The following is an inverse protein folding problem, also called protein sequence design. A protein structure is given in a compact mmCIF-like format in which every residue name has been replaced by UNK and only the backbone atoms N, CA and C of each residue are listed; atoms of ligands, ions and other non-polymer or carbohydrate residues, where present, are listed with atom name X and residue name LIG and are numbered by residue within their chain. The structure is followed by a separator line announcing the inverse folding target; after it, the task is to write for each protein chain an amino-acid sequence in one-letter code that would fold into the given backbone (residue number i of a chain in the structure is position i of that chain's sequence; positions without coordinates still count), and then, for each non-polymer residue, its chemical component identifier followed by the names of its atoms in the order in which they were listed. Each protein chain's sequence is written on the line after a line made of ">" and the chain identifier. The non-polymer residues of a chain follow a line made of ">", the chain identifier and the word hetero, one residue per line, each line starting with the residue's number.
data_IF_031421155503
#
_entry.id   IF_031421155503
#
_cell.length_a   1.000
_cell.length_b   1.000
_cell.length_c   1.000
_cell.angle_alpha   90.00
_cell.angle_beta   90.00
_cell.angle_gamma   90.00
#
_symmetry.space_group_name_H-M   'P 1'
#
loop_
_entity.id
_entity.type
_entity.pdbx_description
1 polymer ?
#
# COMPACT_ATOMS: atom_id res chain seq x y z
N UNK A 1 33.05 8.13 -12.33
CA UNK A 1 33.34 8.84 -13.48
C UNK A 1 32.35 8.52 -14.34
N UNK A 2 31.27 9.55 -14.53
CA UNK A 2 30.61 9.35 -15.87
C UNK A 2 31.69 10.24 -17.24
N UNK A 3 32.28 8.91 -17.83
CA UNK A 3 32.69 9.15 -18.84
C UNK A 3 31.57 9.79 -19.57
N UNK A 4 31.13 11.29 -20.30
CA UNK A 4 30.09 11.96 -21.00
C UNK A 4 31.09 11.24 -22.37
N UNK A 5 30.62 10.96 -23.09
CA UNK A 5 30.73 10.77 -24.95
C UNK A 5 29.94 11.75 -25.48
N UNK A 6 30.59 13.06 -25.75
CA UNK A 6 30.55 14.02 -26.58
C UNK A 6 30.47 12.98 -27.90
N UNK A 7 28.98 13.28 -28.94
CA UNK A 7 28.68 13.43 -29.94
C UNK A 7 27.42 12.74 -30.29
N UNK A 8 26.27 13.62 -30.63
CA UNK A 8 25.14 13.16 -31.04
C UNK A 8 24.03 13.90 -29.53
N UNK A 9 24.17 14.86 -29.61
CA UNK A 9 22.41 15.36 -28.85
C UNK A 9 21.50 14.98 -29.00
N UNK A 10 20.86 14.09 -29.13
CA UNK A 10 19.65 13.62 -28.60
C UNK A 10 19.26 13.88 -27.09
N UNK A 11 18.71 15.10 -26.67
CA UNK A 11 18.84 15.43 -25.77
C UNK A 11 17.63 14.17 -25.12
N UNK A 12 18.38 13.31 -24.65
CA UNK A 12 16.78 12.16 -23.65
C UNK A 12 17.06 13.57 -22.48
N UNK A 13 15.45 13.39 -22.51
CA UNK A 13 15.03 14.08 -21.40
C UNK A 13 14.39 12.99 -20.38
N UNK A 14 14.95 13.22 -19.17
CA UNK A 14 14.28 12.63 -18.37
C UNK A 14 12.58 12.32 -17.99
N UNK A 15 12.56 10.65 -18.33
CA UNK A 15 10.83 10.40 -17.87
C UNK A 15 10.33 10.54 -16.41
N UNK A 16 9.74 11.29 -15.88
CA UNK A 16 9.10 11.47 -14.44
C UNK A 16 7.62 10.96 -14.47
N UNK A 17 7.14 9.83 -13.58
CA UNK A 17 5.97 9.17 -13.65
C UNK A 17 5.33 9.87 -12.28
N UNK A 18 4.27 9.99 -12.74
CA UNK A 18 3.87 9.75 -11.16
C UNK A 18 2.39 8.75 -10.99
N UNK A 19 2.41 7.83 -10.01
CA UNK A 19 1.49 7.21 -9.71
C UNK A 19 0.28 7.64 -8.80
N UNK A 20 -0.77 7.60 -9.08
CA UNK A 20 -1.76 7.73 -7.64
C UNK A 20 -2.64 6.60 -8.15
N UNK A 21 -2.93 6.09 -6.86
CA UNK A 21 -3.75 4.66 -6.56
C UNK A 21 -4.97 5.30 -6.27
N UNK A 22 -6.31 4.62 -6.74
CA UNK A 22 -7.87 5.36 -6.44
C UNK A 22 -8.36 4.14 -6.56
N UNK A 23 -9.37 4.36 -5.06
CA UNK A 23 -9.96 3.70 -4.60
C UNK A 23 -11.80 4.31 -4.10
N UNK A 24 -12.23 4.28 -5.38
CA UNK A 24 -13.71 5.34 -4.67
C UNK A 24 -13.42 6.92 -4.90
N UNK A 25 -12.35 7.33 -5.35
CA UNK A 25 -12.31 8.84 -5.29
C UNK A 25 -12.77 9.99 -6.38
N UNK A 26 -14.00 9.52 -6.99
CA UNK A 26 -14.66 10.00 -8.09
C UNK A 26 -14.88 11.81 -8.06
N UNK A 27 -14.99 12.03 -6.59
CA UNK A 27 -15.13 13.32 -6.25
C UNK A 27 -14.02 14.08 -6.32
N UNK A 28 -12.69 13.55 -5.64
CA UNK A 28 -11.85 14.03 -5.70
C UNK A 28 -10.43 13.78 -6.74
N UNK A 29 -10.55 13.13 -7.88
CA UNK A 29 -9.68 12.65 -8.94
C UNK A 29 -9.90 13.40 -9.77
N UNK A 30 -10.51 14.12 -10.36
CA UNK A 30 -10.24 15.77 -11.03
C UNK A 30 -9.68 16.67 -10.41
N UNK A 31 -9.93 16.96 -9.19
CA UNK A 31 -8.87 18.22 -8.34
C UNK A 31 -7.54 17.25 -8.40
N UNK A 32 -7.01 16.36 -8.12
CA UNK A 32 -6.17 15.69 -7.92
C UNK A 32 -5.20 15.54 -9.53
N UNK A 33 -5.95 15.56 -10.39
CA UNK A 33 -5.44 16.05 -12.12
C UNK A 33 -5.03 17.23 -11.96
N UNK A 34 -6.10 17.93 -11.80
CA UNK A 34 -5.50 19.67 -11.97
C UNK A 34 -4.60 19.79 -11.04
N UNK A 35 -4.17 19.65 -9.75
CA UNK A 35 -3.40 19.89 -9.24
C UNK A 35 -1.85 19.25 -9.58
N UNK A 36 -2.05 17.99 -9.99
CA UNK A 36 -0.72 17.33 -10.48
C UNK A 36 -0.43 18.05 -11.71
N UNK A 37 -1.45 18.53 -12.71
CA UNK A 37 -0.99 18.82 -14.07
C UNK A 37 -0.47 20.24 -13.45
N UNK A 38 -1.04 21.12 -13.18
CA UNK A 38 -0.34 22.66 -12.68
C UNK A 38 0.92 22.15 -12.22
N UNK A 39 1.37 21.46 -11.37
CA UNK A 39 2.70 21.80 -10.70
C UNK A 39 3.55 20.42 -11.04
N UNK A 40 3.52 19.49 -12.18
CA UNK A 40 4.38 18.93 -13.48
C UNK A 40 4.55 19.89 -14.25
N UNK A 41 3.46 20.54 -14.87
CA UNK A 41 3.78 20.89 -16.28
C UNK A 41 4.73 22.80 -15.81
N UNK A 42 4.43 23.34 -14.50
CA UNK A 42 5.66 24.27 -14.20
C UNK A 42 7.03 23.89 -14.07
N UNK A 43 7.08 22.47 -13.22
CA UNK A 43 8.42 22.18 -12.94
C UNK A 43 9.28 21.61 -13.93
N UNK A 44 8.58 20.87 -14.87
CA UNK A 44 8.94 19.95 -15.82
C UNK A 44 9.53 21.20 -17.16
N UNK A 45 8.73 22.07 -17.27
CA UNK A 45 9.68 22.96 -18.08
C UNK A 45 10.69 23.92 -17.55
N UNK A 46 10.93 23.99 -16.32
CA UNK A 46 12.01 24.53 -15.88
C UNK A 46 13.28 23.90 -15.59
N UNK A 47 12.97 22.51 -15.28
CA UNK A 47 14.15 21.26 -15.15
C UNK A 47 14.13 20.35 -16.46
N UNK A 48 13.30 20.63 -17.42
CA UNK A 48 13.54 20.00 -18.82
C UNK A 48 12.99 19.03 -18.61
N UNK A 49 12.56 18.18 -18.67
CA UNK A 49 11.86 16.73 -18.26
C UNK A 49 10.79 16.58 -18.82
N UNK A 50 10.30 15.20 -18.98
CA UNK A 50 8.84 14.52 -19.46
C UNK A 50 8.41 14.40 -18.55
N UNK A 51 6.93 14.49 -18.34
CA UNK A 51 5.94 13.45 -17.38
C UNK A 51 4.83 13.12 -18.04
N UNK A 52 4.49 12.24 -17.05
CA UNK A 52 3.11 11.57 -17.11
C UNK A 52 2.54 10.86 -15.79
N UNK A 53 1.48 10.69 -15.59
CA UNK A 53 0.30 10.76 -14.55
C UNK A 53 -0.05 9.30 -14.54
N UNK A 54 -0.20 8.41 -13.70
CA UNK A 54 -0.78 6.95 -13.95
C UNK A 54 -1.56 6.83 -12.55
N UNK A 55 -2.71 6.90 -13.00
CA UNK A 55 -4.26 6.51 -12.12
C UNK A 55 -4.58 5.06 -12.32
N UNK A 56 -4.32 4.22 -10.84
CA UNK A 56 -4.33 3.00 -10.91
C UNK A 56 -5.68 2.65 -9.89
N UNK A 57 -6.71 2.43 -10.60
CA UNK A 57 -7.44 2.30 -10.01
C UNK A 57 -7.62 0.87 -9.77
N UNK A 58 -8.15 0.73 -8.51
CA UNK A 58 -8.86 -0.71 -7.57
C UNK A 58 -9.84 -1.16 -7.81
N UNK A 59 -10.67 -1.04 -8.82
CA UNK A 59 -12.02 -1.84 -9.08
C UNK A 59 -13.05 -0.78 -8.10
N UNK A 60 -13.04 0.45 -8.60
CA UNK A 60 -13.97 1.99 -7.91
C UNK A 60 -15.52 1.19 -8.83
N UNK A 61 -16.53 1.20 -7.65
CA UNK A 61 -17.47 1.36 -7.70
C UNK A 61 -18.38 2.51 -8.40
N UNK A 62 -18.06 3.84 -8.36
CA UNK A 62 -18.55 4.70 -8.56
C UNK A 62 -17.82 5.34 -10.00
N UNK A 63 -18.30 6.79 -9.97
CA UNK A 63 -17.22 7.63 -11.24
C UNK A 63 -15.98 7.61 -11.83
N UNK A 64 -15.54 7.21 -10.38
CA UNK A 64 -13.59 7.12 -10.41
C UNK A 64 -12.88 6.81 -12.45
N UNK A 65 -13.51 5.99 -12.50
CA UNK A 65 -13.18 4.83 -13.89
C UNK A 65 -13.76 5.66 -14.93
N UNK A 66 -14.66 6.42 -14.46
CA UNK A 66 -15.63 7.07 -16.22
C UNK A 66 -14.90 8.45 -16.14
N UNK A 67 -14.15 9.00 -14.93
CA UNK A 67 -13.26 10.25 -14.72
C UNK A 67 -12.11 10.10 -15.33
N UNK A 68 -11.25 8.37 -15.10
CA UNK A 68 -10.10 8.68 -15.46
C UNK A 68 -9.83 8.26 -17.71
N UNK A 69 -10.93 7.29 -17.63
CA UNK A 69 -11.22 7.56 -19.34
C UNK A 69 -11.09 8.62 -19.78
N UNK A 70 -11.70 9.63 -19.52
CA UNK A 70 -12.42 10.74 -19.90
C UNK A 70 -11.02 11.55 -19.99
N UNK A 71 -10.81 11.30 -19.18
CA UNK A 71 -9.41 12.44 -18.77
C UNK A 71 -8.27 11.90 -19.84
N UNK A 72 -7.99 11.05 -19.89
CA UNK A 72 -6.58 9.83 -20.91
C UNK A 72 -7.28 9.99 -22.40
N UNK A 73 -8.65 10.43 -22.62
CA UNK A 73 -9.22 10.62 -23.83
C UNK A 73 -9.11 11.95 -24.58
N UNK A 74 -8.40 12.91 -23.02
CA UNK A 74 -8.18 14.39 -23.64
C UNK A 74 -6.73 14.85 -23.47
N UNK A 75 -6.26 14.08 -22.14
CA UNK A 75 -4.77 14.67 -21.92
C UNK A 75 -4.06 13.39 -22.21
N UNK A 76 -2.86 13.44 -23.20
CA UNK A 76 -2.06 12.56 -23.50
C UNK A 76 -0.75 12.19 -22.14
N UNK A 77 -0.78 12.86 -21.34
CA UNK A 77 -0.03 12.76 -19.93
C UNK A 77 -1.01 11.78 -19.36
N UNK A 78 -2.05 11.31 -19.32
CA UNK A 78 -2.89 10.54 -18.19
C UNK A 78 -2.84 9.76 -18.81
N UNK A 79 -1.97 8.28 -18.11
CA UNK A 79 -2.46 6.88 -17.80
C UNK A 79 -3.15 6.50 -17.15
N UNK A 80 -3.61 5.43 -17.50
CA UNK A 80 -5.00 4.63 -16.60
C UNK A 80 -4.78 3.36 -16.65
N UNK A 81 -4.68 2.35 -14.99
CA UNK A 81 -4.64 0.85 -15.33
C UNK A 81 -5.88 0.44 -14.24
N UNK A 82 -6.87 0.30 -14.58
CA UNK A 82 -8.63 0.09 -13.94
C UNK A 82 -8.17 -1.99 -13.57
N UNK A 83 -8.34 -1.80 -12.40
CA UNK A 83 -8.26 -3.53 -12.04
C UNK A 83 -10.04 -4.36 -12.36
N UNK A 84 -10.03 -5.64 -12.45
CA UNK A 84 -11.66 -5.98 -12.55
C UNK A 84 -12.03 -6.41 -11.31
N UNK A 85 -11.86 -5.85 -9.92
CA UNK A 85 -12.15 -6.05 -8.43
C UNK A 85 -11.25 -5.32 -7.77
N UNK A 86 -11.47 -4.77 -6.14
CA UNK A 86 -10.40 -4.37 -5.37
C UNK A 86 -9.46 -5.60 -4.90
N UNK A 87 -8.06 -5.43 -5.43
CA UNK A 87 -7.63 -5.82 -4.66
C UNK A 87 -6.16 -5.18 -3.57
N UNK A 88 -6.45 -4.26 -3.34
CA UNK A 88 -6.04 -3.32 -2.48
C UNK A 88 -4.86 -2.57 -2.62
N UNK A 89 -4.61 -1.61 -1.77
CA UNK A 89 -3.38 -0.53 -2.19
C UNK A 89 -1.89 -0.91 -2.66
N UNK A 90 -1.73 -2.34 -2.21
CA UNK A 90 -0.27 -2.93 -2.27
C UNK A 90 -0.22 -3.47 -3.76
N UNK A 91 -1.28 -3.79 -4.20
CA UNK A 91 -1.63 -4.27 -5.52
C UNK A 91 -1.40 -3.13 -6.45
N UNK A 92 -2.66 -2.20 -5.92
CA UNK A 92 -1.96 -0.93 -6.92
C UNK A 92 -1.18 -0.17 -6.83
N UNK A 93 -0.19 -0.14 -6.04
CA UNK A 93 1.09 0.69 -5.98
C UNK A 93 1.94 -0.38 -6.75
N UNK A 94 2.11 -1.82 -6.31
CA UNK A 94 3.27 -2.67 -7.39
C UNK A 94 2.60 -2.51 -8.91
N UNK A 95 1.49 -2.54 -9.11
CA UNK A 95 1.36 -1.95 -10.41
C UNK A 95 2.09 -1.23 -11.57
N UNK A 96 1.30 -0.23 -10.27
CA UNK A 96 1.80 1.25 -10.71
C UNK A 96 3.71 1.31 -11.27
N UNK A 97 4.28 0.74 -10.37
CA UNK A 97 5.78 0.73 -10.38
C UNK A 97 5.93 -0.22 -11.36
N UNK A 98 5.38 -1.75 -11.94
CA UNK A 98 5.43 -2.60 -12.52
C UNK A 98 5.16 -1.90 -13.90
N UNK A 99 4.40 -0.60 -14.13
CA UNK A 99 4.29 -0.26 -15.46
C UNK A 99 5.19 0.79 -15.41
N UNK A 100 6.02 1.15 -14.67
CA UNK A 100 7.01 2.46 -14.46
C UNK A 100 8.43 2.33 -14.86
N UNK A 101 8.72 0.72 -15.56
CA UNK A 101 9.99 0.38 -15.35
C UNK A 101 11.11 0.87 -15.83
N UNK A 102 10.33 1.64 -17.21
CA UNK A 102 10.94 2.45 -18.30
C UNK A 102 11.08 4.18 -18.15
N UNK A 103 10.62 4.71 -16.96
CA UNK A 103 10.99 5.41 -16.51
C UNK A 103 11.95 6.08 -15.47
N UNK A 104 12.94 6.98 -15.64
CA UNK A 104 13.87 7.73 -14.90
C UNK A 104 13.65 7.63 -13.35
N UNK A 105 12.83 8.43 -13.23
CA UNK A 105 12.64 8.84 -11.98
C UNK A 105 10.53 8.68 -11.56
N UNK A 106 10.04 7.68 -10.68
CA UNK A 106 8.65 7.11 -10.27
C UNK A 106 8.62 7.94 -8.81
N UNK A 107 7.18 8.83 -8.87
CA UNK A 107 6.68 9.69 -7.70
C UNK A 107 5.38 8.66 -7.53
N UNK A 108 5.41 8.07 -6.25
CA UNK A 108 4.14 7.41 -5.73
C UNK A 108 3.61 8.66 -4.88
N UNK A 109 2.67 9.25 -5.27
CA UNK A 109 0.97 9.99 -3.95
C UNK A 109 -0.35 9.34 -3.95
N UNK A 110 -0.74 9.57 -3.26
CA UNK A 110 -2.41 9.14 -2.76
C UNK A 110 -3.13 10.15 -2.92
N UNK A 111 -4.52 9.32 -3.84
CA UNK A 111 -5.30 10.55 -4.44
C UNK A 111 -6.19 11.17 -3.63
N UNK A 112 -5.96 11.16 -2.32
CA UNK A 112 -7.07 11.65 -1.28
C UNK A 112 -6.39 12.96 -0.98
N UNK A 113 -5.63 13.54 -1.90
CA UNK A 113 -4.73 15.07 -1.36
C UNK A 113 -4.20 15.24 -0.24
N UNK A 114 -3.78 14.10 0.55
CA UNK A 114 -3.49 14.37 2.24
C UNK A 114 -2.01 14.24 2.16
N UNK A 115 -1.49 13.84 1.30
CA UNK A 115 0.36 14.54 0.60
C UNK A 115 -0.14 15.21 -0.27
N UNK A 116 1.32 16.55 0.11
CA UNK A 116 0.68 17.85 -0.80
C UNK A 116 1.58 18.04 -2.05
N UNK A 117 1.14 17.87 -3.51
CA UNK A 117 1.81 17.59 -4.42
C UNK A 117 2.53 18.44 -4.73
N UNK A 118 2.84 19.61 -3.83
CA UNK A 118 3.34 20.80 -4.18
C UNK A 118 4.72 20.14 -3.81
N UNK A 119 5.74 18.94 -2.89
CA UNK A 119 6.47 18.63 -2.49
C UNK A 119 7.26 17.71 -3.38
N UNK A 120 6.32 17.44 -4.37
CA UNK A 120 7.01 17.01 -5.92
C UNK A 120 8.12 17.52 -6.89
N UNK A 121 8.41 18.69 -6.73
CA UNK A 121 9.26 19.88 -7.26
C UNK A 121 10.60 19.34 -6.92
N UNK A 122 10.76 19.03 -5.48
CA UNK A 122 11.37 18.88 -4.41
C UNK A 122 12.04 17.56 -4.21
N UNK A 123 11.15 16.84 -4.46
CA UNK A 123 11.56 15.59 -4.72
C UNK A 123 12.26 14.94 -6.02
N UNK A 124 12.01 15.43 -7.04
CA UNK A 124 12.82 15.66 -8.48
C UNK A 124 14.30 16.18 -8.09
N UNK A 125 14.31 17.26 -7.52
CA UNK A 125 15.66 17.98 -7.20
C UNK A 125 16.48 16.67 -6.62
N UNK A 126 15.84 16.38 -5.82
CA UNK A 126 16.42 14.89 -4.88
C UNK A 126 17.03 13.95 -5.81
N UNK A 127 16.37 13.67 -6.77
CA UNK A 127 16.40 12.81 -7.52
C UNK A 127 17.52 13.18 -8.68
N UNK A 128 17.96 14.32 -9.30
CA UNK A 128 18.42 15.08 -9.96
C UNK A 128 20.04 15.00 -9.09
N UNK A 129 20.12 15.54 -7.61
CA UNK A 129 21.15 15.66 -6.90
C UNK A 129 21.90 13.96 -6.81
N UNK A 130 21.28 12.99 -7.46
CA UNK A 130 21.77 11.31 -7.19
C UNK A 130 21.23 10.84 -5.99
N UNK A 131 19.91 10.80 -5.86
CA UNK A 131 19.20 10.16 -4.53
C UNK A 131 18.60 9.07 -5.13
N UNK A 132 18.58 8.06 -4.96
CA UNK A 132 17.66 6.82 -5.37
C UNK A 132 15.91 7.06 -5.13
N UNK A 133 16.15 7.22 -3.29
CA UNK A 133 15.12 7.45 -2.76
C UNK A 133 14.99 8.74 -2.55
N UNK A 134 13.93 9.51 -2.56
CA UNK A 134 13.52 10.58 -2.23
C UNK A 134 12.21 10.69 -0.84
N UNK A 135 12.17 10.96 0.08
CA UNK A 135 10.98 10.40 1.23
C UNK A 135 10.62 11.80 1.39
N UNK A 136 9.27 11.86 1.39
CA UNK A 136 8.34 13.11 2.26
C UNK A 136 7.71 12.81 3.42
N UNK A 137 8.63 12.99 4.74
CA UNK A 137 8.20 12.27 5.84
C UNK A 137 7.13 14.13 7.08
N UNK A 138 6.01 12.60 6.94
CA UNK A 138 5.33 13.82 7.77
C UNK A 138 5.47 14.25 9.07
N UNK A 139 5.22 15.70 9.15
CA UNK A 139 5.78 16.39 10.62
C UNK A 139 4.35 15.34 11.64
N UNK A 140 4.46 15.53 12.74
CA UNK A 140 3.30 14.80 13.75
C UNK A 140 3.47 15.96 14.41
N UNK A 141 3.38 17.11 14.42
CA UNK A 141 3.01 18.68 15.37
C UNK A 141 1.38 18.46 15.18
N UNK A 142 1.09 18.45 16.73
CA UNK A 142 -0.24 18.96 16.78
C UNK A 142 -0.72 17.68 17.60
N UNK A 143 -0.60 15.96 16.92
CA UNK A 143 -1.03 14.96 17.12
C UNK A 143 -1.02 14.57 18.23
N UNK A 144 -2.15 14.31 19.07
CA UNK A 144 -2.44 13.65 20.68
C UNK A 144 -1.12 12.93 21.45
N UNK A 145 -0.79 13.07 22.43
CA UNK A 145 -0.19 12.58 23.06
C UNK A 145 -0.07 11.03 23.01
N UNK A 146 -1.31 10.67 23.38
CA UNK A 146 -1.14 9.37 23.72
C UNK A 146 -1.03 8.71 22.12
N UNK A 147 -1.87 8.96 20.74
CA UNK A 147 -1.33 8.06 19.78
C UNK A 147 0.06 8.53 19.36
N UNK A 148 0.74 9.52 19.25
CA UNK A 148 2.33 9.80 19.34
C UNK A 148 3.14 8.42 20.15
N UNK A 149 2.75 8.46 21.35
CA UNK A 149 3.16 7.17 22.14
C UNK A 149 3.33 6.37 22.00
N UNK A 150 1.58 5.74 21.65
CA UNK A 150 1.52 4.56 20.90
C UNK A 150 2.44 4.06 19.94
N UNK A 151 2.24 5.38 18.58
CA UNK A 151 2.85 5.07 17.70
C UNK A 151 4.72 4.68 18.05
N UNK A 152 5.15 5.69 18.74
CA UNK A 152 6.67 5.11 18.87
C UNK A 152 7.07 4.33 20.01
N UNK A 153 6.01 3.21 20.71
CA UNK A 153 6.17 1.97 21.10
C UNK A 153 6.09 1.13 19.96
N UNK A 154 4.90 1.37 19.02
CA UNK A 154 5.14 -0.09 18.01
C UNK A 154 6.63 0.20 17.42
N UNK A 155 6.74 1.62 16.47
CA UNK A 155 8.34 1.69 15.91
C UNK A 155 9.14 0.98 16.93
N UNK A 156 9.48 1.07 17.90
CA UNK A 156 10.85 0.42 19.06
C UNK A 156 9.93 -0.96 18.70
N UNK A 157 8.79 -1.37 19.18
CA UNK A 157 8.84 -2.44 18.90
C UNK A 157 9.50 -3.48 18.16
N UNK A 158 8.67 -3.31 16.53
CA UNK A 158 9.42 -3.25 15.10
C UNK A 158 10.42 -3.36 15.30
N UNK A 159 11.39 -2.25 15.56
CA UNK A 159 12.67 -2.46 14.96
C UNK A 159 13.47 -3.39 15.64
N UNK A 160 12.88 -3.56 16.85
CA UNK A 160 13.43 -4.41 17.98
C UNK A 160 13.56 -5.77 17.74
N UNK A 161 12.79 -6.40 17.10
CA UNK A 161 12.01 -7.63 16.09
C UNK A 161 12.74 -7.93 15.28
N UNK A 162 12.41 -6.68 14.24
CA UNK A 162 13.41 -6.76 12.79
C UNK A 162 14.98 -6.25 13.05
N UNK A 163 15.39 -7.43 12.69
CA UNK A 163 17.29 -7.08 12.36
C UNK A 163 17.91 -6.07 11.38
N UNK A 164 16.92 -6.53 10.09
CA UNK A 164 17.64 -5.80 8.61
C UNK A 164 17.13 -4.70 8.22
N UNK A 165 16.29 -4.35 9.00
CA UNK A 165 15.48 -2.77 8.36
C UNK A 165 15.04 -2.01 9.61
N UNK A 166 15.40 -0.53 9.60
CA UNK A 166 15.17 -0.03 10.50
C UNK A 166 13.54 0.95 9.83
N UNK A 167 12.47 1.12 10.19
CA UNK A 167 11.16 1.76 10.13
C UNK A 167 11.45 3.04 11.27
N UNK A 168 11.12 3.66 9.97
CA UNK A 168 10.99 5.79 10.19
C UNK A 168 9.88 5.82 10.98
N UNK A 169 9.34 6.06 11.94
CA UNK A 169 8.08 6.97 12.03
C UNK A 169 7.96 8.01 11.33
N UNK A 170 6.66 7.46 10.69
CA UNK A 170 6.22 8.82 9.86
C UNK A 170 6.59 8.88 8.79
N UNK A 171 7.19 8.41 8.55
CA UNK A 171 7.81 7.87 6.61
C UNK A 171 6.44 6.74 5.68
N UNK A 172 5.64 7.55 5.56
CA UNK A 172 4.90 7.15 4.14
C UNK A 172 5.22 6.35 3.20
N UNK A 173 4.35 6.57 2.21
CA UNK A 173 4.23 5.74 0.72
C UNK A 173 4.37 7.17 -0.31
N UNK A 174 4.35 8.21 0.22
CA UNK A 174 4.86 9.33 -0.93
C UNK A 174 6.54 9.90 -0.23
N UNK A 175 6.70 9.38 -1.67
CA UNK A 175 8.14 9.31 -1.79
C UNK A 175 8.44 9.21 -3.75
N UNK A 176 9.72 9.69 -4.14
CA UNK A 176 10.30 8.91 -5.42
C UNK A 176 10.98 8.09 -5.52
N UNK A 177 11.48 7.36 -6.14
CA UNK A 177 12.31 6.46 -6.70
C UNK A 177 12.91 6.15 -7.84
N UNK A 178 14.32 6.32 -7.96
CA UNK A 178 14.83 5.90 -9.12
C UNK A 178 14.22 4.96 -9.84
N UNK A 179 14.97 4.83 -11.45
CA UNK A 179 14.42 3.68 -12.12
C UNK A 179 15.19 2.39 -11.86
N UNK A 180 16.45 2.27 -10.94
CA UNK A 180 16.97 0.85 -10.33
C UNK A 180 16.55 0.89 -9.19
N UNK A 181 15.93 1.78 -8.18
CA UNK A 181 14.96 1.54 -7.68
C UNK A 181 13.93 0.59 -7.54
N UNK A 182 12.81 1.19 -8.82
CA UNK A 182 11.93 0.52 -8.98
C UNK A 182 12.45 -0.50 -9.84
N UNK A 183 13.12 -0.92 -10.45
CA UNK A 183 13.83 -2.40 -10.96
C UNK A 183 13.47 -3.27 -9.87
N UNK A 184 14.70 -2.85 -9.01
CA UNK A 184 14.78 -3.70 -7.60
C UNK A 184 13.38 -3.73 -6.69
N UNK A 185 12.41 -3.43 -6.52
CA UNK A 185 11.55 -2.99 -5.72
C UNK A 185 10.55 -4.11 -6.42
N UNK A 186 10.18 -3.96 -8.34
CA UNK A 186 9.52 -4.77 -8.69
C UNK A 186 10.23 -6.35 -8.91
N UNK A 187 11.51 -6.37 -8.85
CA UNK A 187 12.03 -7.59 -9.13
C UNK A 187 11.88 -8.76 -7.49
N UNK A 188 11.30 -7.91 -6.57
CA UNK A 188 10.59 -8.63 -5.60
C UNK A 188 9.29 -9.30 -5.55
N UNK A 189 9.08 -10.69 -5.59
CA UNK A 189 7.50 -11.08 -6.42
C UNK A 189 7.09 -11.63 -5.13
N UNK A 190 7.10 -11.14 -3.93
CA UNK A 190 6.20 -11.07 -2.41
C UNK A 190 4.67 -11.33 -3.11
N UNK A 191 3.56 -12.53 -2.61
CA UNK A 191 2.19 -12.07 -2.53
C UNK A 191 2.25 -11.37 -1.59
N UNK A 192 2.34 -11.53 -0.22
CA UNK A 192 1.84 -10.39 1.09
C UNK A 192 3.22 -9.43 1.12
N UNK A 193 2.83 -8.44 0.08
CA UNK A 193 3.79 -7.22 0.10
C UNK A 193 3.48 -6.44 1.81
N UNK A 194 4.82 -5.80 2.05
CA UNK A 194 4.61 -4.76 2.79
C UNK A 194 5.52 -3.75 2.73
N UNK A 195 5.17 -2.95 1.67
CA UNK A 195 5.95 -1.97 0.56
C UNK A 195 6.78 -1.25 1.64
N UNK A 196 5.98 -0.28 2.89
CA UNK A 196 6.96 0.07 3.51
C UNK A 196 8.83 -0.72 4.10
N UNK A 197 8.55 -1.76 4.50
CA UNK A 197 9.38 -3.15 4.67
C UNK A 197 10.82 -2.94 3.50
N UNK A 198 9.78 -3.44 2.22
CA UNK A 198 10.50 -3.25 1.19
C UNK A 198 11.06 -1.98 0.67
N UNK A 199 10.51 -0.95 0.79
CA UNK A 199 11.32 0.05 0.32
C UNK A 199 12.93 0.16 0.97
N UNK A 200 12.57 -0.27 2.42
CA UNK A 200 14.27 -0.17 3.57
C UNK A 200 14.77 -1.13 2.83
N UNK A 201 14.35 -2.22 2.37
CA UNK A 201 15.22 -3.58 2.48
C UNK A 201 16.32 -3.39 1.36
N UNK A 202 15.67 -2.81 -0.15
CA UNK A 202 15.94 -2.53 -1.38
C UNK A 202 17.65 -1.64 -1.17
N UNK A 203 17.73 -0.68 0.36
CA UNK A 203 18.95 -0.44 0.73
C UNK A 203 19.70 0.40 -0.03
N UNK A 204 18.75 1.55 -0.84
CA UNK A 204 19.53 2.72 -1.93
C UNK A 204 19.46 3.98 -1.38
N UNK A 205 20.26 4.56 -2.06
CA UNK A 205 20.44 5.82 -1.16
C UNK A 205 19.74 7.02 -1.24
N UNK A 206 19.43 7.28 -0.02
CA UNK A 206 18.22 8.25 0.55
C UNK A 206 18.54 9.66 0.96
N UNK A 207 17.34 10.55 0.36
CA UNK A 207 17.07 11.68 0.93
C UNK A 207 15.83 11.82 1.69
N UNK A 208 15.64 12.59 2.69
CA UNK A 208 14.09 12.69 3.60
C UNK A 208 14.40 13.79 3.92
N UNK A 209 13.43 14.84 3.47
CA UNK A 209 12.86 15.77 4.00
C UNK A 209 11.20 16.09 4.71
N UNK A 210 11.00 16.86 5.52
CA UNK A 210 9.96 16.95 6.21
C UNK A 210 8.71 17.87 5.95
N UNK A 211 7.53 17.56 6.04
CA UNK A 211 6.44 18.52 5.70
C UNK A 211 5.21 18.57 6.95
N UNK A 212 4.82 19.81 7.03
CA UNK A 212 3.74 20.25 7.92
C UNK A 212 2.54 19.26 7.10
N UNK A 213 1.65 18.49 8.23
CA UNK A 213 0.33 17.89 8.23
C UNK A 213 -0.39 19.15 7.66
N UNK A 214 -1.19 18.62 6.31
CA UNK A 214 -2.42 18.96 6.29
C UNK A 214 -3.62 18.19 6.34
N UNK A 215 -4.69 19.21 7.17
CA UNK A 215 -5.82 18.53 7.73
C UNK A 215 -6.83 18.44 6.83
N UNK A 216 -7.55 17.28 6.74
CA UNK A 216 -8.08 16.12 5.44
C UNK A 216 -9.32 17.12 5.26
N UNK A 217 -9.38 17.61 4.14
CA UNK A 217 -10.37 18.92 3.37
C UNK A 217 -11.75 17.96 3.46
N UNK A 218 -12.24 16.02 3.51
CA UNK A 218 -13.15 15.63 3.50
C UNK A 218 -12.82 13.84 4.00
N UNK A 219 -14.24 13.27 5.02
CA UNK A 219 -13.29 11.70 4.88
C UNK A 219 -13.28 11.60 6.46
N UNK A 220 -13.75 10.55 7.00
CA UNK A 220 -13.47 9.64 7.77
C UNK A 220 -12.53 8.69 7.97
N UNK A 221 -11.32 8.85 9.12
CA UNK A 221 -10.60 7.54 9.13
C UNK A 221 -11.19 5.88 8.71
N UNK A 222 -10.78 5.39 7.50
CA UNK A 222 -11.29 4.65 7.66
C UNK A 222 -10.79 2.66 8.46
N UNK A 223 -9.68 3.47 9.00
CA UNK A 223 -8.39 2.36 10.22
C UNK A 223 -9.56 2.48 11.34
N UNK A 224 -9.75 0.39 11.66
CA UNK A 224 -10.03 0.38 12.67
C UNK A 224 -8.92 -0.02 13.21
N UNK A 225 -9.08 -0.13 14.92
CA UNK A 225 -7.89 -0.97 15.87
C UNK A 225 -7.68 -2.03 15.52
N UNK A 226 -8.78 -2.96 14.86
CA UNK A 226 -8.57 -4.80 14.60
C UNK A 226 -7.25 -4.49 13.13
N UNK A 227 -7.80 -3.22 12.32
CA UNK A 227 -7.28 -3.13 10.85
C UNK A 227 -5.53 -2.72 11.37
N UNK A 228 -5.50 -2.21 12.45
CA UNK A 228 -4.02 -1.39 12.93
C UNK A 228 -3.20 -2.43 13.43
N UNK A 229 -3.74 -3.69 14.14
CA UNK A 229 -3.05 -4.82 14.92
C UNK A 229 -2.78 -5.54 13.36
N UNK A 230 -3.92 -6.07 12.32
CA UNK A 230 -3.45 -6.71 12.04
C UNK A 230 -2.42 -6.10 11.04
N UNK A 231 -2.18 -5.43 10.67
CA UNK A 231 -1.14 -4.47 9.35
C UNK A 231 -0.04 -4.50 10.29
N UNK A 232 -0.13 -4.60 11.92
CA UNK A 232 1.06 -4.62 12.61
C UNK A 232 1.88 -5.88 13.19
N UNK A 233 0.80 -6.74 12.86
CA UNK A 233 0.79 -8.48 12.59
C UNK A 233 1.98 -8.92 11.33
N UNK A 234 1.05 -7.87 9.86
CA UNK A 234 2.07 -8.31 9.05
C UNK A 234 3.32 -7.62 9.04
N UNK A 235 3.39 -6.25 9.55
CA UNK A 235 4.81 -5.92 8.91
C UNK A 235 5.68 -6.85 10.02
N UNK A 236 5.27 -7.60 11.37
CA UNK A 236 5.94 -7.86 12.39
C UNK A 236 6.96 -9.68 11.89
N UNK A 237 5.73 -10.47 10.97
CA UNK A 237 5.63 -11.90 10.19
C UNK A 237 6.74 -11.47 8.82
N UNK A 238 6.02 -10.67 8.15
CA UNK A 238 6.76 -10.46 6.74
C UNK A 238 8.36 -10.12 7.08
N UNK A 239 9.12 -9.51 7.69
CA UNK A 239 10.57 -9.44 7.68
C UNK A 239 11.12 -10.20 9.14
N UNK A 240 10.82 -11.08 9.41
CA UNK A 240 11.08 -11.96 10.86
C UNK A 240 10.52 -13.09 11.59
N UNK A 241 11.56 -14.05 11.18
CA UNK A 241 11.20 -15.48 11.95
C UNK A 241 11.55 -15.41 13.22
N UNK A 242 11.51 -14.41 14.29
CA UNK A 242 11.86 -14.32 15.75
C UNK A 242 10.14 -15.13 16.54
N UNK A 243 8.82 -14.56 16.19
CA UNK A 243 7.99 -15.19 16.75
C UNK A 243 8.40 -16.69 16.44
N UNK A 244 8.87 -17.37 15.59
CA UNK A 244 8.87 -18.84 15.57
C UNK A 244 9.40 -19.46 16.56
N UNK A 245 11.08 -18.48 16.31
CA UNK A 245 12.07 -19.05 17.73
C UNK A 245 11.58 -18.94 18.97
N UNK A 246 11.14 -17.77 19.06
CA UNK A 246 9.97 -17.39 20.68
C UNK A 246 9.29 -18.59 20.82
N UNK A 247 8.59 -19.08 19.79
CA UNK A 247 7.42 -20.56 20.28
C UNK A 247 8.93 -21.69 20.59
N UNK A 248 10.19 -21.95 19.93
CA UNK A 248 11.29 -22.69 20.22
C UNK A 248 11.35 -22.41 22.20
N UNK A 249 11.68 -21.57 22.64
CA UNK A 249 12.45 -20.85 23.47
C UNK A 249 11.23 -21.09 24.60
N UNK A 250 10.08 -20.60 24.89
CA UNK A 250 9.18 -20.73 25.36
C UNK A 250 8.47 -22.79 25.66
N UNK A 251 8.86 -23.00 24.37
CA UNK A 251 8.41 -24.89 24.57
C UNK A 251 9.96 -25.64 25.83
N UNK A 252 11.19 -24.69 25.00
CA UNK A 252 12.39 -25.63 25.68
C UNK A 252 11.56 -25.30 27.33
N UNK A 253 11.81 -23.52 27.81
CA UNK A 253 11.67 -23.24 29.19
C UNK A 253 10.44 -24.12 30.05
N UNK A 254 9.58 -24.13 29.17
CA UNK A 254 8.37 -25.22 29.90
C UNK A 254 8.54 -26.71 30.15
N UNK A 255 9.41 -27.04 29.07
CA UNK A 255 10.25 -28.92 29.22
C UNK A 255 10.54 -28.60 30.43
N UNK A 256 11.58 -27.87 30.48
CA UNK A 256 12.75 -27.91 31.39
C UNK A 256 12.47 -27.64 33.04
N UNK A 257 11.01 -26.80 33.64
CA UNK A 257 10.12 -26.78 34.36
C UNK A 257 9.20 -27.95 34.66
N UNK A 258 9.25 -28.66 33.40
CA UNK A 258 8.16 -29.73 33.86
C UNK A 258 9.35 -31.29 34.18
N UNK A 259 10.10 -31.01 33.76
CA UNK A 259 11.16 -31.83 34.34
C UNK A 259 11.65 -31.43 35.62
N UNK A 260 11.80 -30.42 36.37
CA UNK A 260 12.59 -30.28 37.57
C UNK A 260 11.30 -30.54 38.51
N UNK A 261 9.99 -29.97 38.08
CA UNK A 261 8.83 -30.76 39.17
C UNK A 261 8.65 -31.98 39.15
N UNK A 262 8.94 -32.78 38.13
CA UNK A 262 8.68 -34.73 37.86
C UNK A 262 9.93 -34.90 38.88
N UNK A 263 11.12 -34.40 38.82
CA UNK A 263 11.96 -34.93 40.02
C UNK A 263 11.70 -34.41 41.11
N UNK A 264 11.07 -33.29 41.84
CA UNK A 264 10.89 -32.95 42.50
C UNK A 264 9.90 -33.45 43.19
N UNK A 265 8.48 -34.23 42.37
CA UNK A 265 7.64 -34.84 42.46
C UNK A 265 7.98 -36.45 43.32
N UNK A 266 8.78 -37.20 42.38
CA UNK A 266 9.77 -38.07 42.10
C UNK A 266 10.53 -38.17 43.82
N UNK A 267 10.87 -37.33 44.22
CA UNK A 267 11.43 -37.26 45.51
C UNK A 267 10.76 -36.95 46.60
N UNK A 268 9.40 -36.03 46.47
CA UNK A 268 8.38 -35.73 47.34
C UNK A 268 8.11 -37.49 48.05
N UNK A 269 7.58 -38.44 46.50
CA UNK A 269 6.83 -39.66 47.20
C UNK A 269 7.54 -40.59 47.61
N UNK A 270 9.29 -40.55 47.42
CA UNK A 270 10.26 -41.05 47.50
C UNK A 270 9.92 -41.03 49.75
N UNK A 271 9.90 -39.53 49.97
CA UNK A 271 10.10 -39.62 51.30
C UNK A 271 9.18 -39.18 52.00
N UNK A 272 7.96 -39.27 51.42
CA UNK A 272 6.60 -38.84 52.38
C UNK A 272 5.21 -39.88 51.62
N UNK A 273 6.10 -40.79 50.87
CA UNK A 273 4.60 -41.74 50.21
C UNK A 273 3.81 -40.93 49.60
N UNK A 274 2.92 -41.96 48.68
CA UNK A 274 1.68 -40.98 48.16
C UNK A 274 0.78 -40.45 48.60
N UNK A 275 0.61 -39.16 48.73
CA UNK A 275 -0.41 -38.65 49.13
C UNK A 275 -1.15 -38.09 48.16
N UNK A 276 -2.66 -38.26 47.84
CA UNK A 276 -3.87 -38.42 46.69
C UNK A 276 -4.29 -36.55 46.69
N UNK A 277 -3.17 -35.67 46.89
CA UNK A 277 -4.02 -34.11 46.43
C UNK A 277 -3.31 -33.68 45.64
N UNK A 278 -3.54 -33.85 43.99
CA UNK A 278 -2.63 -33.17 43.11
C UNK A 278 -3.90 -33.16 41.83
N UNK A 279 -5.38 -33.12 42.02
CA UNK A 279 -6.44 -32.50 40.82
C UNK A 279 -6.15 -31.43 40.10
N UNK A 280 -6.53 -30.50 41.24
CA UNK A 280 -6.24 -29.06 40.53
C UNK A 280 -4.65 -28.82 39.75
N UNK A 281 -3.81 -28.74 40.85
CA UNK A 281 -2.16 -29.08 39.83
C UNK A 281 -1.98 -29.62 38.92
N UNK A 282 -2.36 -30.51 38.31
CA UNK A 282 -2.99 -31.45 37.57
C UNK A 282 -3.50 -30.98 35.99
N UNK A 283 -4.40 -30.68 36.38
CA UNK A 283 -5.57 -30.15 35.29
C UNK A 283 -4.90 -29.09 35.11
N UNK A 284 -4.36 -27.94 36.07
CA UNK A 284 -4.12 -26.60 35.87
C UNK A 284 -2.93 -26.52 34.76
N UNK A 285 -2.29 -27.81 35.23
CA UNK A 285 -0.70 -27.88 34.13
C UNK A 285 -1.26 -28.34 32.74
N UNK A 286 -1.98 -29.23 32.74
CA UNK A 286 -2.31 -29.78 31.74
C UNK A 286 -3.53 -28.02 30.68
N UNK A 287 -3.93 -27.99 31.54
CA UNK A 287 -4.58 -26.91 30.61
C UNK A 287 -3.63 -25.43 30.10
N UNK A 288 -2.47 -25.12 31.12
CA UNK A 288 -1.34 -24.29 30.76
C UNK A 288 -0.60 -24.79 29.15
N UNK A 289 -0.19 -26.71 29.62
CA UNK A 289 0.74 -26.74 28.43
C UNK A 289 -0.32 -26.75 26.97
N UNK A 290 -1.47 -27.24 27.24
CA UNK A 290 -2.44 -27.10 26.35
C UNK A 290 -2.47 -26.19 25.06
N UNK A 291 -2.62 -24.67 26.96
CA UNK A 291 -2.53 -23.44 26.00
C UNK A 291 -1.55 -22.92 25.12
N UNK A 292 -0.62 -23.41 25.95
CA UNK A 292 0.84 -22.60 24.93
C UNK A 292 1.23 -23.48 23.69
N UNK A 293 0.85 -24.71 23.65
CA UNK A 293 0.61 -25.56 22.55
C UNK A 293 -0.40 -25.24 21.30
N UNK A 294 -1.48 -24.96 21.97
CA UNK A 294 -2.32 -24.25 21.16
C UNK A 294 -1.93 -22.62 20.04
N UNK A 295 -1.61 -22.27 21.29
CA UNK A 295 -0.57 -20.50 20.64
C UNK A 295 0.65 -20.63 19.51
N UNK A 296 1.27 -22.15 19.68
CA UNK A 296 2.59 -22.19 19.00
C UNK A 296 2.07 -22.83 17.73
N UNK A 297 0.95 -23.87 17.73
CA UNK A 297 0.42 -24.15 16.69
C UNK A 297 -0.31 -22.92 15.57
N UNK A 298 -1.12 -22.37 16.35
CA UNK A 298 -1.72 -20.87 15.87
C UNK A 298 -0.11 -20.09 15.05
N UNK A 299 0.65 -19.96 15.76
CA UNK A 299 2.07 -19.06 15.51
C UNK A 299 2.49 -19.49 13.81
N UNK A 300 2.47 -21.20 13.98
CA UNK A 300 3.42 -21.76 13.15
C UNK A 300 1.84 -21.72 11.72
N UNK A 301 0.48 -21.88 11.86
CA UNK A 301 -0.48 -22.04 11.35
C UNK A 301 -0.77 -20.38 10.36
N UNK A 302 -0.22 -19.27 10.51
CA UNK A 302 0.27 -18.23 10.16
C UNK A 302 1.35 -18.00 9.30
N UNK A 303 2.31 -18.47 9.57
CA UNK A 303 3.29 -18.91 8.42
C UNK A 303 3.06 -19.73 7.09
N UNK A 304 2.77 -20.85 8.03
CA UNK A 304 1.97 -21.96 6.65
C UNK A 304 0.87 -21.21 5.73
N UNK A 305 0.18 -20.35 6.34
CA UNK A 305 -0.90 -19.53 5.34
C UNK A 305 -0.25 -18.73 4.58
N UNK A 306 0.68 -18.16 5.01
CA UNK A 306 1.58 -16.68 4.09
C UNK A 306 2.63 -18.32 2.94
N UNK A 307 3.18 -19.09 3.17
CA UNK A 307 3.77 -19.79 2.70
C UNK A 307 2.77 -20.42 0.99
N UNK A 308 1.51 -20.79 1.76
CA UNK A 308 0.38 -21.28 0.30
C UNK A 308 0.00 -20.21 -0.61
N UNK A 309 0.09 -19.35 0.07
CA UNK A 309 -0.32 -18.16 -0.99
C UNK A 309 0.68 -17.56 -2.05
N UNK A 310 1.98 -17.67 -1.52
CA UNK A 310 3.43 -17.75 -2.10
C UNK A 310 2.95 -18.94 -3.15
N UNK A 311 3.10 -20.03 -2.78
CA UNK A 311 3.15 -21.30 -3.51
C UNK A 311 2.35 -21.75 -4.15
N UNK A 312 1.03 -20.43 -4.60
CA UNK A 312 0.02 -20.26 -5.32
C UNK A 312 0.44 -19.43 -6.99
N UNK A 313 1.09 -18.63 -6.68
CA UNK A 313 1.75 -18.03 -7.78
C UNK A 313 0.44 -17.43 -8.15
N UNK A 314 -0.48 -16.42 -7.48
CA UNK A 314 -2.00 -15.80 -8.11
C UNK A 314 -1.18 -14.74 -8.40
N UNK A 315 -1.82 -14.26 -9.61
CA UNK A 315 -1.50 -13.11 -10.21
C UNK A 315 -1.85 -11.92 -8.77
N UNK A 316 -0.97 -10.86 -8.34
CA UNK A 316 -1.63 -9.72 -7.66
C UNK A 316 -2.18 -8.52 -7.65
N UNK A 317 -2.88 -8.79 -9.07
CA UNK A 317 -4.08 -8.22 -9.53
C UNK A 317 -4.58 -8.41 -11.01
N UNK A 318 -5.94 -8.11 -11.75
CA UNK A 318 -6.26 -8.13 -13.11
C UNK A 318 -6.65 -7.01 -13.37
N UNK A 319 -5.95 -6.89 -14.69
CA UNK A 319 -6.21 -5.85 -15.67
C UNK A 319 -7.44 -5.91 -16.39
N UNK A 320 -8.90 -4.79 -16.01
CA UNK A 320 -10.00 -4.66 -17.02
C UNK A 320 -9.74 -3.75 -17.86
N UNK A 321 -8.81 -2.63 -17.70
CA UNK A 321 -9.04 -1.61 -18.55
C UNK A 321 -7.62 -1.12 -18.44
N UNK A 322 -7.02 -0.58 -19.47
CA UNK A 322 -6.36 -0.05 -19.50
C UNK A 322 -5.82 0.74 -21.01
N UNK A 323 -5.66 2.58 -20.96
CA UNK A 323 -4.60 2.78 -22.08
C UNK A 323 -2.90 3.17 -22.33
N UNK A 324 -2.69 1.78 -21.13
CA UNK A 324 -1.10 1.60 -21.45
C UNK A 324 -1.04 0.85 -22.54
N UNK A 325 0.22 1.31 -23.57
CA UNK A 325 1.08 0.33 -24.29
C UNK A 325 1.30 -1.03 -23.86
N UNK A 326 1.37 -2.19 -24.29
CA UNK A 326 2.06 -3.49 -23.89
C UNK A 326 3.44 -3.37 -23.60
N UNK A 327 3.70 -3.61 -22.39
CA UNK A 327 4.99 -3.66 -22.35
C UNK A 327 6.06 -5.31 -23.18
N UNK A 328 6.60 -5.08 -23.94
CA UNK A 328 7.22 -6.35 -25.01
C UNK A 328 8.07 -6.82 -23.69
N UNK A 329 7.47 -7.62 -22.64
CA UNK A 329 8.16 -8.86 -22.15
C UNK A 329 8.01 -10.10 -22.89
N UNK A 330 8.62 -10.75 -23.25
CA UNK A 330 8.52 -11.97 -23.71
C UNK A 330 7.97 -12.78 -22.74
N UNK A 331 8.30 -12.41 -21.74
CA UNK A 331 7.70 -13.35 -20.29
C UNK A 331 6.63 -13.22 -19.13
N UNK A 332 6.01 -12.35 -19.99
CA UNK A 332 4.62 -12.12 -19.14
C UNK A 332 3.88 -12.55 -19.61
N UNK A 333 2.63 -13.54 -19.00
CA UNK A 333 1.39 -14.07 -19.43
C UNK A 333 0.74 -12.89 -20.06
N UNK A 334 -0.22 -13.68 -21.39
CA UNK A 334 -1.24 -12.74 -21.90
C UNK A 334 -1.87 -12.50 -21.34
N UNK A 335 -2.46 -11.10 -20.84
CA UNK A 335 -2.95 -10.21 -19.68
C UNK A 335 -3.80 -10.13 -20.99
N UNK A 336 -4.99 -10.38 -21.62
CA UNK A 336 -6.23 -9.60 -22.69
C UNK A 336 -6.04 -8.60 -22.32
N UNK A 337 -5.45 -7.48 -22.55
CA UNK A 337 -6.15 -5.87 -22.70
C UNK A 337 -7.35 -6.05 -23.54
N UNK A 338 -8.20 -5.55 -22.93
CA UNK A 338 -9.43 -4.87 -23.54
C UNK A 338 -9.46 -3.61 -24.15
N UNK A 339 -8.75 -3.18 -24.84
CA UNK A 339 -8.83 -1.74 -25.74
C UNK A 339 -10.20 -0.86 -25.58
N UNK A 340 -10.93 -0.22 -24.62
CA UNK A 340 -11.42 0.37 -24.38
C UNK A 340 -11.30 2.11 -25.34
N UNK A 341 -12.84 1.87 -26.37
CA UNK A 341 -12.79 2.66 -27.35
C UNK A 341 -13.08 3.80 -26.53
N UNK A 342 -12.27 4.90 -26.16
CA UNK A 342 -12.37 6.55 -25.65
C UNK A 342 -13.22 7.29 -26.39
N UNK A 343 -14.01 8.23 -26.01
CA UNK A 343 -14.73 9.10 -26.70
C UNK A 343 -13.38 10.79 -26.86
N UNK A 344 -13.29 11.33 -27.66
CA UNK A 344 -12.62 11.95 -28.35
C UNK A 344 -13.10 13.14 -27.90
N UNK A 345 -12.73 14.11 -27.17
CA UNK A 345 -13.20 15.11 -26.78
C UNK A 345 -12.12 16.48 -27.17
N UNK A 346 -12.88 17.67 -27.72
CA UNK A 346 -11.84 18.83 -28.34
C UNK A 346 -11.42 19.29 -27.74
N UNK A 347 -11.65 19.76 -26.62
CA UNK A 347 -10.62 20.99 -25.25
C UNK A 347 -11.63 20.50 -23.96
N UNK A 348 -10.76 20.95 -23.01
CA UNK A 348 -10.71 21.08 -21.21
C UNK A 348 -12.24 21.38 -21.33
N UNK A 349 -12.68 22.69 -21.49
CA UNK A 349 -14.14 23.07 -21.05
C UNK A 349 -15.05 22.33 -21.44
N UNK A 350 -15.00 21.51 -22.67
CA UNK A 350 -15.75 20.48 -23.28
C UNK A 350 -16.44 19.39 -22.35
N UNK A 351 -15.06 18.54 -21.83
CA UNK A 351 -15.32 17.83 -20.78
C UNK A 351 -15.73 18.35 -19.52
N UNK A 352 -15.17 19.26 -18.98
CA UNK A 352 -15.91 19.58 -17.60
C UNK A 352 -17.65 20.02 -17.76
N UNK A 353 -18.05 20.85 -18.68
CA UNK A 353 -19.76 21.05 -19.41
C UNK A 353 -20.27 19.67 -19.35
N UNK A 354 -19.59 19.00 -19.96
CA UNK A 354 -20.48 17.85 -20.29
C UNK A 354 -20.22 16.83 -18.62
N UNK A 355 -19.39 16.84 -17.76
CA UNK A 355 -19.15 15.80 -16.37
C UNK A 355 -20.19 16.89 -15.78
N UNK A 356 -20.46 18.25 -15.42
CA UNK A 356 -21.48 18.89 -14.97
C UNK A 356 -22.77 18.38 -15.72
N UNK A 357 -23.27 18.46 -16.66
CA UNK A 357 -24.46 17.64 -17.29
C UNK A 357 -24.89 16.38 -16.87
N UNK A 358 -23.87 15.73 -16.82
CA UNK A 358 -24.17 14.28 -16.39
C UNK A 358 -24.33 14.16 -14.97
N UNK A 359 -23.85 14.68 -14.36
CA UNK A 359 -24.00 14.96 -12.88
C UNK A 359 -25.29 15.32 -12.74
N UNK A 360 -26.01 16.79 -13.09
CA UNK A 360 -27.35 16.91 -12.90
C UNK A 360 -28.49 15.72 -13.88
N UNK A 361 -28.01 15.20 -14.72
CA UNK A 361 -28.71 14.03 -15.49
C UNK A 361 -28.50 12.76 -14.20
N UNK A 362 -27.83 12.56 -13.47
CA UNK A 362 -27.44 11.76 -12.76
C UNK A 362 -28.24 12.04 -11.54
N UNK A 363 -28.46 13.36 -11.13
CA UNK A 363 -29.23 13.62 -9.81
C UNK A 363 -30.64 13.53 -9.81
N UNK A 364 -31.06 14.05 -11.25
CA UNK A 364 -32.65 14.17 -12.06
C UNK A 364 -32.50 12.15 -12.03
N UNK A 365 -32.47 11.88 -12.60
CA UNK A 365 -32.42 9.77 -12.51
C UNK A 365 -33.06 9.83 -10.94
N UNK A 366 -31.74 9.86 -9.88
CA UNK A 366 -32.43 9.61 -8.62
C UNK A 366 -33.40 10.19 -7.86
N UNK A 367 -33.60 11.73 -8.44
CA UNK A 367 -34.64 11.83 -7.47
C UNK A 367 -35.94 11.58 -7.95
N UNK A 368 -36.43 10.87 -9.45
CA UNK A 368 -37.04 10.51 -10.40
C UNK A 368 -37.77 8.66 -9.70
N UNK A 369 -36.51 8.30 -9.53
CA UNK A 369 -36.68 7.10 -8.72
C UNK A 369 -36.78 7.06 -7.35
N UNK A 370 -36.21 8.18 -6.43
CA UNK A 370 -36.76 7.96 -5.02
C UNK A 370 -38.20 8.68 -5.18
N UNK A 371 -38.84 9.42 -6.20
CA UNK A 371 -40.61 9.81 -6.35
C UNK A 371 -41.24 8.83 -6.82
N UNK A 372 -40.80 7.94 -7.52
CA UNK A 372 -41.59 6.59 -7.94
C UNK A 372 -41.79 5.51 -6.67
N UNK A 373 -40.34 5.73 -6.06
CA UNK A 373 -40.40 4.46 -5.15
C UNK A 373 -41.02 4.96 -3.78
N UNK A 374 -41.34 6.26 -3.48
CA UNK A 374 -42.25 7.05 -2.41
C UNK A 374 -44.04 6.89 -2.90
N UNK A 375 -44.05 6.82 -4.03
CA UNK A 375 -45.79 6.80 -4.77
C UNK A 375 -45.94 4.99 -4.66
N UNK A 376 -45.41 4.20 -4.76
CA UNK A 376 -45.81 3.14 -4.85
C UNK A 376 -45.59 2.65 -3.75
N UNK A 377 -44.92 2.95 -2.85
CA UNK A 377 -44.86 2.67 -0.88
C UNK A 377 -46.39 3.47 -0.83
N UNK A 378 -46.98 4.54 -1.06
CA UNK A 378 -48.24 5.14 -0.87
C UNK A 378 -49.43 4.34 -1.40
N UNK A 379 -49.18 3.60 -3.16
CA UNK A 379 -50.14 2.69 -3.03
C UNK A 379 -50.43 1.48 -2.57
N UNK A 380 -49.32 0.96 -1.35
CA UNK A 380 -49.41 -0.26 -0.86
C UNK A 380 -49.97 0.14 0.64
N UNK A 381 -50.34 1.05 1.04
CA UNK A 381 -50.48 1.81 2.63
C UNK A 381 -52.40 2.10 2.40
N UNK A 382 -53.10 1.84 1.53
CA UNK A 382 -53.76 2.70 1.02
C UNK A 382 -55.30 1.07 1.10
#
# INVERSE_FOLDING_TARGET
>A
IRLSLVGSEMCIRDRVRVIVPCYNEGEVVLKTYDKLTEIMSEDSSVKNYEYDLLFIDDGSKDTTIDHLQNLAAYDSHVKFLSFSRNFGKEAAMIAGYQNSTNHDAVVMIDGDLQHPPEYIPQMVEGYLEGYDQVIAKRDRKGENFARKSMSRFYYKMINTFVEDIQFEDGVGDFRLLSQRAVQALTSLDEYNRFSKGLFEWIGYNTKIFTYENVTREAGESKWTFRKLLNYGIDGLISFNNKPLRMMIYLGMFTFSISILYIVYLFINILISGINIPGYFTTIAAILLLGGIQLISIGVIGEYIGRIYYEVKHRPKYIVQATNLKPIDNESSQKQTHNKVNTPQYKNRDDYYKLSTYRRESAQIKSNTQASEQEDRYKQHVY
#
